data_IF_235814484072
#
_entry.id   IF_235814484072
#
_cell.length_a   1.000
_cell.length_b   1.000
_cell.length_c   1.000
_cell.angle_alpha   90.00
_cell.angle_beta   90.00
_cell.angle_gamma   90.00
#
_symmetry.space_group_name_H-M   'P 1'
#
loop_
_entity.id
_entity.type
_entity.pdbx_description
1 polymer ?
2 non-polymer ?
3 water ?
#
# COMPACT_ATOMS: atom_id res chain seq x y z
N UNK A 1 4.65 4.36 -13.72
CA UNK A 1 5.98 3.65 -13.76
C UNK A 1 7.04 4.51 -13.07
N UNK A 2 7.71 3.97 -12.06
CA UNK A 2 8.63 4.78 -11.25
C UNK A 2 10.03 4.51 -11.73
N UNK A 3 10.89 5.54 -11.75
CA UNK A 3 12.27 5.27 -12.12
C UNK A 3 12.94 4.27 -11.16
N UNK A 4 13.85 3.47 -11.71
CA UNK A 4 14.60 2.50 -10.94
C UNK A 4 15.53 3.15 -9.92
N UNK A 5 16.04 4.32 -10.25
CA UNK A 5 16.96 5.07 -9.41
C UNK A 5 16.61 6.53 -9.42
N UNK A 6 16.81 7.20 -8.29
CA UNK A 6 16.76 8.65 -8.26
C UNK A 6 17.85 9.19 -7.35
N UNK A 7 18.32 10.37 -7.72
CA UNK A 7 19.29 11.10 -6.93
C UNK A 7 19.01 12.58 -7.14
N UNK A 8 18.29 13.15 -6.19
CA UNK A 8 17.91 14.56 -6.26
C UNK A 8 19.11 15.52 -6.24
N UNK A 9 20.29 15.07 -5.81
CA UNK A 9 21.50 15.90 -5.81
C UNK A 9 21.88 16.26 -7.24
N UNK A 10 21.69 15.31 -8.16
CA UNK A 10 21.95 15.52 -9.60
C UNK A 10 21.03 16.56 -10.23
N UNK A 11 19.86 16.82 -9.62
CA UNK A 11 18.92 17.87 -10.05
C UNK A 11 19.09 19.21 -9.34
N UNK A 12 20.17 19.41 -8.60
CA UNK A 12 20.38 20.71 -7.96
C UNK A 12 19.39 21.02 -6.84
N UNK A 13 18.82 19.98 -6.24
CA UNK A 13 17.77 20.13 -5.26
C UNK A 13 18.25 19.88 -3.83
N UNK A 14 19.55 19.66 -3.65
CA UNK A 14 20.14 19.34 -2.34
C UNK A 14 21.33 20.27 -2.05
N UNK A 15 21.31 20.92 -0.89
CA UNK A 15 22.38 21.79 -0.46
C UNK A 15 23.53 20.98 0.11
N UNK A 16 24.64 21.67 0.38
CA UNK A 16 25.79 21.06 1.04
C UNK A 16 25.42 20.38 2.37
N UNK A 17 26.17 19.33 2.66
CA UNK A 17 25.99 18.58 3.90
C UNK A 17 26.37 19.48 5.08
N UNK A 18 25.53 19.46 6.11
CA UNK A 18 25.73 20.24 7.32
C UNK A 18 26.29 19.37 8.46
N UNK A 19 26.70 20.03 9.55
CA UNK A 19 27.34 19.40 10.69
C UNK A 19 26.66 19.93 11.93
N UNK A 20 25.81 19.10 12.54
CA UNK A 20 25.06 19.52 13.71
C UNK A 20 25.91 19.67 14.97
N UNK A 21 27.09 19.07 14.97
CA UNK A 21 27.96 19.11 16.13
C UNK A 21 27.28 18.47 17.33
N UNK A 22 27.50 19.03 18.51
CA UNK A 22 26.98 18.43 19.75
C UNK A 22 25.57 18.90 20.18
N UNK A 23 24.77 19.34 19.22
CA UNK A 23 23.41 19.78 19.46
C UNK A 23 22.53 18.82 18.69
N UNK A 24 21.59 18.17 19.39
CA UNK A 24 20.74 17.14 18.78
C UNK A 24 19.62 17.75 17.96
N UNK A 25 19.99 18.40 16.86
CA UNK A 25 19.06 19.12 16.02
C UNK A 25 18.87 18.45 14.64
N UNK A 26 19.07 17.15 14.56
CA UNK A 26 18.89 16.38 13.30
C UNK A 26 17.51 16.63 12.68
N UNK A 27 16.52 16.72 13.55
CA UNK A 27 15.14 17.02 13.15
C UNK A 27 15.06 18.33 12.38
N UNK A 28 15.82 19.32 12.84
CA UNK A 28 15.83 20.64 12.20
C UNK A 28 16.50 20.60 10.84
N UNK A 29 17.63 19.90 10.76
CA UNK A 29 18.33 19.77 9.49
C UNK A 29 17.51 18.96 8.47
N UNK A 30 16.84 17.92 8.94
CA UNK A 30 15.98 17.11 8.07
C UNK A 30 14.84 17.95 7.46
N UNK A 31 14.23 18.79 8.28
CA UNK A 31 13.10 19.65 7.88
C UNK A 31 13.54 20.67 6.86
N UNK A 32 14.61 21.40 7.17
CA UNK A 32 15.10 22.42 6.22
C UNK A 32 15.54 21.77 4.92
N UNK A 33 16.14 20.58 5.01
CA UNK A 33 16.62 19.88 3.81
C UNK A 33 15.49 19.57 2.84
N UNK A 34 14.40 19.05 3.39
CA UNK A 34 13.24 18.76 2.59
C UNK A 34 12.66 20.03 1.97
N UNK A 35 12.59 21.10 2.74
CA UNK A 35 12.04 22.36 2.23
C UNK A 35 12.94 23.03 1.19
N UNK A 36 14.26 22.87 1.34
CA UNK A 36 15.24 23.43 0.40
C UNK A 36 14.94 22.91 -1.00
N UNK A 37 14.62 21.63 -1.07
CA UNK A 37 14.32 20.98 -2.35
C UNK A 37 13.05 21.56 -3.00
N UNK A 38 12.01 21.73 -2.19
CA UNK A 38 10.75 22.31 -2.69
C UNK A 38 10.95 23.76 -3.15
N UNK A 39 11.76 24.52 -2.42
CA UNK A 39 12.10 25.90 -2.82
C UNK A 39 12.80 25.93 -4.16
N UNK A 40 13.73 25.00 -4.37
CA UNK A 40 14.38 24.90 -5.64
C UNK A 40 13.41 24.55 -6.76
N UNK A 41 12.58 23.54 -6.52
CA UNK A 41 11.55 23.14 -7.51
C UNK A 41 10.63 24.31 -7.88
N UNK A 42 10.26 25.12 -6.89
CA UNK A 42 9.36 26.22 -7.10
C UNK A 42 10.04 27.44 -7.74
N UNK A 43 11.15 27.90 -7.15
CA UNK A 43 11.74 29.17 -7.54
C UNK A 43 12.96 29.05 -8.46
N UNK A 44 13.48 27.83 -8.66
CA UNK A 44 14.73 27.63 -9.41
C UNK A 44 16.01 27.92 -8.63
N UNK A 45 15.92 28.41 -7.40
CA UNK A 45 17.12 28.78 -6.64
C UNK A 45 17.32 27.82 -5.46
N UNK A 46 18.57 27.42 -5.24
CA UNK A 46 18.93 26.57 -4.13
C UNK A 46 19.55 27.41 -3.03
N UNK A 47 18.92 27.48 -1.87
CA UNK A 47 19.53 28.16 -0.73
C UNK A 47 19.36 27.37 0.57
N UNK A 48 20.44 27.27 1.34
CA UNK A 48 20.38 26.64 2.65
C UNK A 48 19.47 27.47 3.56
N UNK A 49 18.50 26.78 4.17
CA UNK A 49 17.59 27.39 5.13
C UNK A 49 18.07 27.19 6.54
N UNK A 50 17.60 28.04 7.45
CA UNK A 50 18.12 28.11 8.80
C UNK A 50 17.59 26.99 9.70
N UNK A 51 18.42 25.98 9.94
CA UNK A 51 18.16 24.98 10.98
C UNK A 51 18.07 25.63 12.34
N UNK A 52 18.93 26.62 12.56
CA UNK A 52 18.93 27.36 13.83
C UNK A 52 17.59 28.04 14.13
N UNK A 53 16.95 28.59 13.11
CA UNK A 53 15.62 29.20 13.21
C UNK A 53 14.61 28.23 13.84
N UNK A 54 14.67 26.97 13.38
CA UNK A 54 13.83 25.94 13.93
C UNK A 54 14.19 25.62 15.35
N UNK A 55 15.48 25.44 15.62
CA UNK A 55 15.96 25.10 16.97
C UNK A 55 15.46 26.11 18.00
N UNK A 56 15.58 27.40 17.67
CA UNK A 56 15.28 28.49 18.61
C UNK A 56 13.80 28.88 18.71
N UNK A 57 13.03 28.63 17.66
CA UNK A 57 11.66 29.17 17.51
C UNK A 57 10.56 28.09 17.45
N UNK A 58 10.83 26.94 16.84
CA UNK A 58 9.90 25.82 16.85
C UNK A 58 10.10 24.99 18.13
N UNK A 59 9.62 25.55 19.24
CA UNK A 59 9.98 25.08 20.59
C UNK A 59 8.78 24.37 21.28
N UNK A 60 8.42 24.73 22.51
CA UNK A 60 7.46 23.96 23.36
C UNK A 60 6.05 23.82 22.81
N UNK A 61 5.55 24.86 22.13
CA UNK A 61 4.25 24.80 21.45
C UNK A 61 4.25 23.73 20.34
N UNK A 62 5.42 23.45 19.78
CA UNK A 62 5.59 22.47 18.70
C UNK A 62 6.12 21.11 19.18
N UNK A 63 6.22 20.94 20.50
CA UNK A 63 6.66 19.69 21.10
C UNK A 63 8.14 19.38 20.92
N UNK A 64 8.94 20.41 20.60
CA UNK A 64 10.36 20.24 20.34
C UNK A 64 11.17 20.84 21.48
N UNK A 65 12.41 20.36 21.60
CA UNK A 65 13.33 20.74 22.68
C UNK A 65 14.71 21.12 22.15
N UNK A 66 14.74 21.75 20.97
CA UNK A 66 15.93 22.28 20.37
C UNK A 66 17.05 21.27 20.21
N UNK A 67 18.18 21.51 20.90
CA UNK A 67 19.32 20.60 20.93
C UNK A 67 19.06 19.26 21.62
N UNK A 68 17.90 19.10 22.25
CA UNK A 68 17.49 17.84 22.83
C UNK A 68 16.38 17.13 22.09
N UNK A 69 16.17 17.51 20.83
CA UNK A 69 15.37 16.73 19.91
C UNK A 69 14.07 17.41 19.54
N UNK A 70 13.43 16.85 18.52
CA UNK A 70 12.21 17.41 17.96
C UNK A 70 11.63 16.55 16.86
N UNK A 71 10.61 17.08 16.19
CA UNK A 71 9.93 16.41 15.10
C UNK A 71 10.01 17.29 13.86
N UNK A 72 10.24 16.66 12.71
CA UNK A 72 10.17 17.38 11.44
C UNK A 72 8.76 17.91 11.14
N UNK A 73 7.73 17.13 11.48
CA UNK A 73 6.33 17.52 11.23
C UNK A 73 6.00 18.86 11.90
N UNK A 74 6.37 19.00 13.18
CA UNK A 74 6.06 20.23 13.89
C UNK A 74 6.99 21.37 13.53
N UNK A 75 8.19 21.04 13.02
CA UNK A 75 9.02 22.05 12.38
C UNK A 75 8.31 22.65 11.16
N UNK A 76 7.73 21.81 10.31
CA UNK A 76 6.97 22.30 9.16
C UNK A 76 5.77 23.15 9.62
N UNK A 77 5.05 22.66 10.64
CA UNK A 77 3.90 23.41 11.19
C UNK A 77 4.35 24.77 11.68
N UNK A 78 5.52 24.85 12.32
CA UNK A 78 6.06 26.14 12.73
C UNK A 78 6.26 27.07 11.53
N UNK A 79 6.90 26.58 10.48
CA UNK A 79 7.14 27.40 9.31
C UNK A 79 5.80 27.89 8.72
N UNK A 80 4.82 27.00 8.69
CA UNK A 80 3.46 27.34 8.26
C UNK A 80 2.87 28.45 9.12
N UNK A 81 2.83 28.24 10.44
CA UNK A 81 2.25 29.21 11.35
C UNK A 81 3.00 30.53 11.31
N UNK A 82 4.33 30.44 11.29
CA UNK A 82 5.21 31.62 11.29
C UNK A 82 5.17 32.42 9.98
N UNK A 83 4.63 31.82 8.92
CA UNK A 83 4.60 32.42 7.58
C UNK A 83 6.01 32.66 7.01
N UNK A 84 6.98 31.84 7.44
CA UNK A 84 8.29 31.78 6.79
C UNK A 84 9.41 31.23 7.66
N UNK A 85 10.55 31.03 7.02
CA UNK A 85 11.78 30.64 7.68
C UNK A 85 12.92 31.45 7.04
N UNK A 86 13.90 31.84 7.86
CA UNK A 86 15.06 32.61 7.39
C UNK A 86 16.08 31.76 6.65
N UNK A 87 16.92 32.43 5.87
CA UNK A 87 18.05 31.78 5.23
C UNK A 87 19.05 31.35 6.29
N UNK A 88 19.85 30.33 5.97
CA UNK A 88 20.93 29.93 6.86
C UNK A 88 21.98 31.05 7.00
N UNK A 89 22.24 31.76 5.91
CA UNK A 89 23.20 32.88 5.94
C UNK A 89 22.79 33.95 6.96
N UNK A 90 21.50 34.32 6.96
CA UNK A 90 21.01 35.37 7.88
C UNK A 90 20.89 34.91 9.30
N UNK A 91 20.67 33.61 9.50
CA UNK A 91 20.40 33.06 10.82
C UNK A 91 21.20 31.75 10.92
N UNK A 92 22.54 31.88 11.09
CA UNK A 92 23.43 30.72 11.02
C UNK A 92 23.38 29.78 12.20
N UNK A 93 23.90 28.58 11.98
CA UNK A 93 23.83 27.51 12.95
C UNK A 93 24.95 27.65 13.96
N UNK A 94 24.58 27.71 15.23
CA UNK A 94 25.49 27.84 16.35
C UNK A 94 25.51 26.60 17.24
N UNK A 95 24.72 25.58 16.92
CA UNK A 95 24.74 24.33 17.70
C UNK A 95 24.51 24.58 19.21
N UNK A 96 23.63 25.52 19.51
CA UNK A 96 23.10 25.67 20.85
C UNK A 96 21.68 26.25 20.81
N UNK A 97 21.01 26.14 21.95
CA UNK A 97 19.69 26.69 22.13
C UNK A 97 19.84 28.20 22.34
N UNK A 98 19.11 29.00 21.58
CA UNK A 98 19.17 30.46 21.68
C UNK A 98 17.75 31.02 21.76
N UNK A 99 17.66 32.32 22.05
CA UNK A 99 16.43 33.05 21.91
C UNK A 99 16.08 33.08 20.41
N UNK A 100 14.80 32.95 20.10
CA UNK A 100 14.31 33.08 18.74
C UNK A 100 14.71 34.42 18.14
N UNK A 101 15.36 34.40 17.00
CA UNK A 101 15.82 35.61 16.33
C UNK A 101 15.20 35.74 14.93
N UNK A 102 14.06 35.10 14.69
CA UNK A 102 13.44 35.13 13.37
C UNK A 102 13.16 36.56 12.95
N UNK A 103 13.50 36.90 11.70
CA UNK A 103 13.24 38.20 11.15
C UNK A 103 12.68 38.04 9.73
N UNK A 104 11.44 38.51 9.51
CA UNK A 104 10.77 38.40 8.20
C UNK A 104 11.54 39.08 7.07
N UNK A 105 12.38 40.04 7.41
CA UNK A 105 13.27 40.66 6.43
C UNK A 105 14.15 39.65 5.68
N UNK A 106 14.61 38.60 6.35
CA UNK A 106 15.53 37.63 5.75
C UNK A 106 14.84 36.29 5.42
N UNK A 107 13.51 36.29 5.37
CA UNK A 107 12.75 35.11 4.99
C UNK A 107 13.25 34.59 3.64
N UNK A 108 13.56 33.31 3.57
CA UNK A 108 13.99 32.66 2.32
C UNK A 108 13.01 31.62 1.78
N UNK A 109 12.06 31.18 2.60
CA UNK A 109 11.05 30.23 2.16
C UNK A 109 9.81 30.32 2.98
N UNK A 110 8.73 29.80 2.43
CA UNK A 110 7.49 29.56 3.15
C UNK A 110 7.12 28.06 3.02
N UNK A 111 6.06 27.67 3.70
CA UNK A 111 5.52 26.32 3.60
C UNK A 111 4.01 26.42 3.73
N UNK A 112 3.28 25.85 2.78
CA UNK A 112 1.81 25.81 2.79
C UNK A 112 1.25 24.66 3.61
N UNK A 113 1.89 23.49 3.51
CA UNK A 113 1.39 22.27 4.13
C UNK A 113 2.51 21.25 4.21
N UNK A 114 2.23 20.15 4.91
CA UNK A 114 3.11 19.00 4.86
C UNK A 114 2.24 17.75 4.85
N UNK A 115 2.82 16.65 4.36
CA UNK A 115 2.12 15.39 4.24
C UNK A 115 2.92 14.33 4.96
N UNK A 116 2.25 13.52 5.80
CA UNK A 116 2.86 12.36 6.43
C UNK A 116 2.52 11.12 5.63
N UNK A 117 3.49 10.20 5.52
CA UNK A 117 3.28 8.94 4.81
C UNK A 117 3.04 7.80 5.79
N UNK A 118 2.31 6.76 5.34
CA UNK A 118 1.90 5.69 6.25
C UNK A 118 3.04 4.86 6.79
N UNK A 119 2.93 4.46 8.04
CA UNK A 119 3.98 3.75 8.76
C UNK A 119 4.46 2.53 8.01
N UNK A 120 5.76 2.43 7.82
CA UNK A 120 6.41 1.23 7.26
C UNK A 120 6.28 0.99 5.76
N UNK A 121 5.63 1.90 5.04
CA UNK A 121 5.32 1.66 3.62
C UNK A 121 6.44 2.17 2.72
N UNK A 122 7.37 1.27 2.43
CA UNK A 122 8.52 1.61 1.60
C UNK A 122 8.14 1.88 0.16
N UNK A 123 7.09 1.20 -0.29
CA UNK A 123 6.48 1.44 -1.59
C UNK A 123 5.96 2.88 -1.72
N UNK A 124 5.31 3.36 -0.67
CA UNK A 124 4.73 4.69 -0.69
C UNK A 124 5.86 5.72 -0.61
N UNK A 125 6.88 5.43 0.20
CA UNK A 125 8.06 6.31 0.32
C UNK A 125 8.79 6.46 -1.01
N UNK A 126 8.99 5.34 -1.71
CA UNK A 126 9.63 5.34 -3.02
C UNK A 126 8.92 6.29 -3.96
N UNK A 127 7.60 6.16 -3.98
CA UNK A 127 6.76 6.94 -4.85
C UNK A 127 6.83 8.44 -4.53
N UNK A 128 6.78 8.79 -3.24
CA UNK A 128 6.93 10.18 -2.82
C UNK A 128 8.32 10.72 -3.18
N UNK A 129 9.36 9.91 -3.02
CA UNK A 129 10.72 10.36 -3.33
C UNK A 129 10.82 10.64 -4.85
N UNK A 130 10.28 9.75 -5.66
CA UNK A 130 10.26 9.94 -7.12
C UNK A 130 9.43 11.16 -7.52
N UNK A 131 8.20 11.24 -7.03
CA UNK A 131 7.23 12.17 -7.58
C UNK A 131 7.18 13.50 -6.89
N UNK A 132 7.60 13.57 -5.64
CA UNK A 132 7.48 14.82 -4.86
C UNK A 132 8.83 15.46 -4.60
N UNK A 133 9.80 14.67 -4.17
CA UNK A 133 11.09 15.23 -3.79
C UNK A 133 11.69 14.50 -2.62
N UNK A 134 12.81 15.01 -2.11
CA UNK A 134 13.33 14.46 -0.89
C UNK A 134 12.33 14.48 0.27
N UNK A 135 12.39 13.46 1.10
CA UNK A 135 11.41 13.21 2.15
C UNK A 135 12.16 13.12 3.48
N UNK A 136 11.66 13.84 4.46
CA UNK A 136 12.24 13.82 5.81
C UNK A 136 11.84 12.52 6.47
N UNK A 137 12.80 11.82 7.07
CA UNK A 137 12.51 10.57 7.77
C UNK A 137 13.29 10.48 9.07
N UNK A 138 12.75 9.70 9.99
CA UNK A 138 13.45 9.25 11.19
C UNK A 138 14.14 7.91 10.93
N UNK A 139 15.30 7.70 11.55
CA UNK A 139 15.94 6.39 11.59
C UNK A 139 16.36 6.09 13.02
N UNK A 140 16.54 4.80 13.31
CA UNK A 140 17.19 4.32 14.52
C UNK A 140 18.69 4.35 14.27
N UNK A 141 19.34 5.37 14.84
CA UNK A 141 20.77 5.61 14.67
C UNK A 141 21.62 5.16 15.86
N UNK A 142 21.03 4.51 16.86
CA UNK A 142 21.74 4.15 18.12
C UNK A 142 22.49 2.83 18.01
N UNK A 143 23.42 2.77 17.07
CA UNK A 143 24.15 1.55 16.74
C UNK A 143 25.51 1.99 16.23
N UNK A 144 26.59 1.49 16.87
CA UNK A 144 27.91 1.84 16.38
C UNK A 144 28.10 1.60 14.89
N UNK A 145 27.48 0.55 14.35
CA UNK A 145 27.58 0.27 12.92
C UNK A 145 27.08 1.46 12.09
N UNK A 146 26.05 2.16 12.58
CA UNK A 146 25.57 3.37 11.90
C UNK A 146 26.63 4.47 11.88
N UNK A 147 27.15 4.85 13.04
CA UNK A 147 28.06 5.98 13.04
C UNK A 147 29.47 5.63 12.59
N UNK A 148 29.81 4.35 12.56
CA UNK A 148 31.04 3.86 11.93
C UNK A 148 30.94 3.59 10.43
N UNK A 149 29.75 3.64 9.86
CA UNK A 149 29.56 3.39 8.42
C UNK A 149 30.46 4.25 7.54
N UNK A 150 31.07 3.62 6.55
CA UNK A 150 31.98 4.29 5.62
C UNK A 150 31.50 4.20 4.18
N UNK A 151 30.98 3.05 3.77
CA UNK A 151 30.50 2.89 2.40
C UNK A 151 29.67 1.64 2.19
N UNK A 152 29.02 1.56 1.04
CA UNK A 152 28.18 0.42 0.68
C UNK A 152 26.75 0.60 1.15
N UNK A 153 26.01 -0.51 1.18
CA UNK A 153 24.63 -0.54 1.65
C UNK A 153 24.61 -1.01 3.11
N UNK A 154 24.20 -0.10 4.00
CA UNK A 154 24.12 -0.36 5.42
C UNK A 154 22.94 -1.25 5.77
N UNK A 155 23.27 -2.38 6.40
CA UNK A 155 22.26 -3.29 6.97
C UNK A 155 22.77 -3.71 8.35
N UNK A 156 21.91 -3.60 9.36
CA UNK A 156 22.23 -3.84 10.76
C UNK A 156 21.12 -4.68 11.40
N UNK A 157 21.38 -5.97 11.67
CA UNK A 157 20.38 -6.87 12.26
C UNK A 157 19.76 -6.35 13.55
N UNK A 158 20.53 -5.64 14.37
CA UNK A 158 20.03 -5.09 15.63
C UNK A 158 19.19 -3.81 15.48
N UNK A 159 19.10 -3.28 14.27
CA UNK A 159 18.34 -2.05 14.05
C UNK A 159 16.86 -2.30 14.37
N UNK A 160 16.19 -1.28 14.88
CA UNK A 160 14.78 -1.36 15.21
C UNK A 160 14.00 -0.35 14.38
N UNK A 161 12.67 -0.43 14.44
CA UNK A 161 11.79 0.49 13.69
C UNK A 161 11.48 1.77 14.45
N UNK A 162 12.05 1.91 15.65
CA UNK A 162 11.80 3.08 16.51
C UNK A 162 12.88 4.12 16.30
N UNK A 163 12.44 5.28 15.78
CA UNK A 163 13.34 6.27 15.24
C UNK A 163 13.83 7.22 16.32
N UNK A 164 15.06 7.68 16.18
CA UNK A 164 15.62 8.64 17.14
C UNK A 164 16.51 9.73 16.52
N UNK A 165 16.60 9.78 15.20
CA UNK A 165 17.50 10.68 14.51
C UNK A 165 16.84 11.05 13.19
N UNK A 166 16.74 12.34 12.91
CA UNK A 166 16.13 12.83 11.68
C UNK A 166 17.17 12.96 10.57
N UNK A 167 16.83 12.46 9.38
CA UNK A 167 17.66 12.56 8.17
C UNK A 167 16.76 12.82 6.95
N UNK A 168 17.36 12.90 5.76
CA UNK A 168 16.65 13.25 4.53
C UNK A 168 16.93 12.19 3.47
N UNK A 169 15.86 11.56 2.99
CA UNK A 169 15.96 10.67 1.86
C UNK A 169 15.98 11.52 0.59
N UNK A 170 17.14 11.56 -0.06
CA UNK A 170 17.31 12.33 -1.30
C UNK A 170 17.32 11.48 -2.54
N UNK A 171 17.15 10.16 -2.38
CA UNK A 171 17.02 9.30 -3.51
C UNK A 171 16.93 7.83 -3.16
N UNK A 172 16.99 7.00 -4.20
CA UNK A 172 17.04 5.57 -4.02
C UNK A 172 17.72 4.92 -5.21
N UNK A 173 18.12 3.67 -5.03
CA UNK A 173 18.70 2.87 -6.11
C UNK A 173 19.03 1.47 -5.68
N UNK A 174 19.99 0.86 -6.37
CA UNK A 174 20.55 -0.41 -5.95
C UNK A 174 22.03 -0.48 -6.30
N UNK A 175 22.75 -1.25 -5.47
CA UNK A 175 24.18 -1.49 -5.66
C UNK A 175 24.35 -2.97 -5.92
N UNK A 176 24.56 -3.30 -7.20
CA UNK A 176 24.65 -4.71 -7.66
C UNK A 176 23.47 -5.56 -7.17
N UNK A 177 22.26 -4.98 -7.18
CA UNK A 177 21.06 -5.68 -6.71
C UNK A 177 20.61 -5.44 -5.29
N UNK A 178 21.49 -4.95 -4.41
CA UNK A 178 21.11 -4.56 -3.04
C UNK A 178 20.44 -3.17 -3.07
N UNK A 179 19.12 -3.18 -2.91
CA UNK A 179 18.33 -1.96 -2.91
C UNK A 179 18.69 -1.07 -1.70
N UNK A 180 18.67 0.23 -1.93
CA UNK A 180 18.99 1.20 -0.87
C UNK A 180 18.19 2.48 -0.99
N UNK A 181 18.12 3.18 0.15
CA UNK A 181 17.70 4.57 0.24
C UNK A 181 18.96 5.43 0.34
N UNK A 182 19.03 6.47 -0.50
CA UNK A 182 20.10 7.45 -0.45
C UNK A 182 19.78 8.51 0.58
N UNK A 183 20.52 8.53 1.69
CA UNK A 183 20.17 9.33 2.87
C UNK A 183 21.22 10.40 3.17
N UNK A 184 20.76 11.63 3.30
CA UNK A 184 21.58 12.77 3.69
C UNK A 184 21.55 12.90 5.20
N UNK A 185 22.73 12.91 5.80
CA UNK A 185 22.86 13.10 7.23
C UNK A 185 23.34 14.52 7.49
N UNK A 186 23.36 14.88 8.77
CA UNK A 186 23.85 16.15 9.25
C UNK A 186 25.00 15.91 10.26
N UNK A 187 25.91 14.99 9.93
CA UNK A 187 27.13 14.76 10.72
C UNK A 187 28.38 15.15 9.94
N UNK A 188 28.23 16.08 9.01
CA UNK A 188 29.32 16.60 8.23
C UNK A 188 29.77 15.68 7.11
N UNK A 189 30.76 16.19 6.36
CA UNK A 189 31.30 15.54 5.17
C UNK A 189 32.10 14.29 5.50
N UNK A 190 32.56 14.14 6.75
CA UNK A 190 33.36 12.96 7.13
C UNK A 190 32.56 11.73 7.52
N UNK A 191 31.25 11.87 7.71
CA UNK A 191 30.42 10.73 7.96
C UNK A 191 30.16 10.04 6.63
N UNK A 192 30.37 8.74 6.62
CA UNK A 192 29.96 7.87 5.51
C UNK A 192 30.48 8.28 4.15
N UNK A 193 29.59 8.27 3.17
CA UNK A 193 29.95 8.56 1.79
C UNK A 193 29.77 10.05 1.55
N UNK A 194 30.77 10.81 2.00
CA UNK A 194 30.78 12.27 1.90
C UNK A 194 29.52 12.92 2.50
N UNK A 195 29.15 12.44 3.65
CA UNK A 195 28.00 12.96 4.41
C UNK A 195 26.72 12.15 4.24
N UNK A 196 26.74 11.17 3.35
CA UNK A 196 25.57 10.38 2.97
C UNK A 196 25.73 8.94 3.44
N UNK A 197 24.60 8.26 3.59
CA UNK A 197 24.61 6.83 3.86
C UNK A 197 23.59 6.15 2.98
N UNK A 198 23.97 5.04 2.37
CA UNK A 198 23.02 4.21 1.62
C UNK A 198 22.49 3.10 2.54
N UNK A 199 21.20 3.18 2.86
CA UNK A 199 20.59 2.29 3.85
C UNK A 199 19.63 1.30 3.20
N UNK A 200 19.66 0.07 3.70
CA UNK A 200 18.88 -1.05 3.12
C UNK A 200 17.42 -0.66 2.86
N UNK A 201 16.94 -0.94 1.64
CA UNK A 201 15.60 -0.61 1.22
C UNK A 201 14.85 -1.92 0.95
N UNK A 202 13.54 -1.92 1.16
CA UNK A 202 12.72 -3.14 1.01
C UNK A 202 13.30 -4.31 1.81
N UNK A 203 13.73 -4.03 3.05
CA UNK A 203 14.13 -5.07 4.00
C UNK A 203 13.41 -4.88 5.33
N UNK A 204 12.10 -4.75 5.26
CA UNK A 204 11.26 -4.78 6.44
C UNK A 204 11.32 -3.52 7.29
N UNK A 205 11.32 -2.35 6.63
CA UNK A 205 11.39 -1.06 7.30
C UNK A 205 12.65 -0.97 8.18
N UNK A 206 13.77 -1.23 7.54
CA UNK A 206 15.06 -1.30 8.21
C UNK A 206 15.44 0.03 8.89
N UNK A 207 15.77 -0.05 10.18
CA UNK A 207 16.03 1.14 11.03
C UNK A 207 14.86 2.15 11.10
N UNK A 208 13.65 1.70 10.81
CA UNK A 208 12.45 2.56 10.78
C UNK A 208 12.46 3.68 9.75
N UNK A 209 13.22 3.50 8.66
CA UNK A 209 13.39 4.53 7.64
C UNK A 209 12.02 5.03 7.14
N UNK A 210 11.06 4.12 7.00
CA UNK A 210 9.70 4.45 6.56
C UNK A 210 8.66 4.54 7.71
N UNK A 211 9.11 4.61 8.97
CA UNK A 211 8.19 4.67 10.10
C UNK A 211 7.41 5.97 10.10
N UNK A 212 8.13 7.10 10.04
CA UNK A 212 7.51 8.43 10.02
C UNK A 212 8.09 9.38 8.98
N UNK A 213 7.82 9.11 7.68
CA UNK A 213 8.18 10.05 6.64
C UNK A 213 7.22 11.23 6.53
N UNK A 214 7.77 12.39 6.20
CA UNK A 214 6.99 13.55 5.85
C UNK A 214 7.72 14.46 4.86
N UNK A 215 6.94 15.28 4.14
CA UNK A 215 7.50 16.27 3.27
C UNK A 215 6.62 17.51 3.17
N UNK A 216 7.23 18.68 3.01
CA UNK A 216 6.45 19.91 2.94
C UNK A 216 6.14 20.25 1.49
N UNK A 217 5.25 21.21 1.30
CA UNK A 217 5.00 21.78 -0.02
C UNK A 217 4.84 23.30 0.05
N UNK A 218 5.21 23.95 -1.04
CA UNK A 218 5.08 25.40 -1.20
C UNK A 218 4.05 25.64 -2.30
N UNK A 219 2.98 26.38 -1.99
CA UNK A 219 1.93 26.74 -2.98
C UNK A 219 2.44 27.58 -4.15
N UNK B 1 -12.22 -34.95 9.87
CA UNK B 1 -13.72 -34.92 9.75
C UNK B 1 -14.17 -33.50 9.37
N UNK B 2 -14.91 -33.39 8.27
CA UNK B 2 -15.30 -32.09 7.77
C UNK B 2 -16.71 -31.77 8.23
N UNK B 3 -16.99 -30.50 8.56
CA UNK B 3 -18.37 -30.18 8.91
C UNK B 3 -19.37 -30.50 7.77
N UNK B 4 -20.57 -30.88 8.16
CA UNK B 4 -21.62 -31.19 7.20
C UNK B 4 -22.10 -29.97 6.42
N UNK B 5 -22.04 -28.82 7.07
CA UNK B 5 -22.46 -27.54 6.49
C UNK B 5 -21.47 -26.47 6.85
N UNK B 6 -21.25 -25.53 5.93
CA UNK B 6 -20.57 -24.29 6.25
C UNK B 6 -21.23 -23.12 5.54
N UNK B 7 -21.15 -21.98 6.20
CA UNK B 7 -21.62 -20.71 5.66
C UNK B 7 -20.71 -19.64 6.21
N UNK B 8 -19.75 -19.24 5.39
CA UNK B 8 -18.80 -18.20 5.76
C UNK B 8 -19.42 -16.83 6.03
N UNK B 9 -20.66 -16.61 5.58
CA UNK B 9 -21.37 -15.36 5.85
C UNK B 9 -21.64 -15.21 7.34
N UNK B 10 -21.94 -16.33 7.99
CA UNK B 10 -22.17 -16.39 9.46
C UNK B 10 -20.93 -16.04 10.25
N UNK B 11 -19.74 -16.18 9.66
CA UNK B 11 -18.46 -15.79 10.29
C UNK B 11 -17.97 -14.38 9.96
N UNK B 12 -18.79 -13.55 9.34
CA UNK B 12 -18.36 -12.20 9.05
C UNK B 12 -17.25 -12.09 8.00
N UNK B 13 -17.17 -13.10 7.15
CA UNK B 13 -16.11 -13.22 6.16
C UNK B 13 -16.57 -12.89 4.74
N UNK B 14 -17.84 -12.47 4.61
CA UNK B 14 -18.42 -12.16 3.29
C UNK B 14 -19.03 -10.76 3.28
N UNK B 15 -18.63 -9.94 2.32
CA UNK B 15 -19.16 -8.59 2.17
C UNK B 15 -20.54 -8.63 1.48
N UNK B 16 -21.18 -7.48 1.45
CA UNK B 16 -22.46 -7.33 0.74
C UNK B 16 -22.36 -7.76 -0.73
N UNK B 17 -23.49 -8.27 -1.21
CA UNK B 17 -23.61 -8.67 -2.61
C UNK B 17 -23.43 -7.45 -3.50
N UNK B 18 -22.64 -7.61 -4.56
CA UNK B 18 -22.40 -6.55 -5.55
C UNK B 18 -23.24 -6.77 -6.81
N UNK B 19 -23.27 -5.75 -7.66
CA UNK B 19 -24.04 -5.74 -8.90
C UNK B 19 -23.11 -5.28 -9.99
N UNK B 20 -22.69 -6.22 -10.84
CA UNK B 20 -21.76 -5.91 -11.90
C UNK B 20 -22.36 -5.10 -13.03
N UNK B 21 -23.69 -5.07 -13.12
CA UNK B 21 -24.38 -4.35 -14.18
C UNK B 21 -24.01 -4.94 -15.52
N UNK B 22 -23.91 -4.09 -16.53
CA UNK B 22 -23.66 -4.50 -17.90
C UNK B 22 -22.17 -4.65 -18.29
N UNK B 23 -21.30 -4.87 -17.32
CA UNK B 23 -19.87 -5.04 -17.54
C UNK B 23 -19.57 -6.46 -17.09
N UNK B 24 -18.99 -7.26 -17.98
CA UNK B 24 -18.73 -8.68 -17.71
C UNK B 24 -17.52 -8.88 -16.83
N UNK B 25 -17.61 -8.43 -15.58
CA UNK B 25 -16.50 -8.45 -14.65
C UNK B 25 -16.71 -9.43 -13.50
N UNK B 26 -17.48 -10.50 -13.72
CA UNK B 26 -17.71 -11.53 -12.70
C UNK B 26 -16.41 -12.09 -12.11
N UNK B 27 -15.43 -12.24 -12.97
CA UNK B 27 -14.10 -12.70 -12.60
C UNK B 27 -13.49 -11.79 -11.55
N UNK B 28 -13.70 -10.48 -11.71
CA UNK B 28 -13.14 -9.47 -10.77
C UNK B 28 -13.83 -9.55 -9.44
N UNK B 29 -15.16 -9.67 -9.45
CA UNK B 29 -15.91 -9.76 -8.21
C UNK B 29 -15.60 -11.07 -7.46
N UNK B 30 -15.43 -12.16 -8.21
CA UNK B 30 -15.09 -13.45 -7.60
C UNK B 30 -13.74 -13.39 -6.89
N UNK B 31 -12.77 -12.74 -7.53
CA UNK B 31 -11.39 -12.61 -6.99
C UNK B 31 -11.38 -11.77 -5.74
N UNK B 32 -11.99 -10.58 -5.81
CA UNK B 32 -12.03 -9.71 -4.62
C UNK B 32 -12.79 -10.40 -3.47
N UNK B 33 -13.84 -11.13 -3.80
CA UNK B 33 -14.64 -11.79 -2.77
C UNK B 33 -13.83 -12.80 -1.98
N UNK B 34 -13.07 -13.61 -2.71
CA UNK B 34 -12.20 -14.58 -2.07
C UNK B 34 -11.16 -13.90 -1.19
N UNK B 35 -10.57 -12.82 -1.69
CA UNK B 35 -9.54 -12.12 -0.93
C UNK B 35 -10.10 -11.38 0.28
N UNK B 36 -11.33 -10.88 0.18
CA UNK B 36 -12.00 -10.18 1.29
C UNK B 36 -12.05 -11.10 2.51
N UNK B 37 -12.37 -12.35 2.26
CA UNK B 37 -12.47 -13.34 3.33
C UNK B 37 -11.10 -13.59 4.00
N UNK B 38 -10.05 -13.71 3.22
CA UNK B 38 -8.70 -13.91 3.74
C UNK B 38 -8.23 -12.69 4.57
N UNK B 39 -8.56 -11.50 4.07
CA UNK B 39 -8.27 -10.26 4.80
C UNK B 39 -8.96 -10.23 6.16
N UNK B 40 -10.22 -10.65 6.18
CA UNK B 40 -10.95 -10.73 7.43
C UNK B 40 -10.31 -11.75 8.38
N UNK B 41 -10.02 -12.94 7.88
CA UNK B 41 -9.37 -13.97 8.69
C UNK B 41 -8.05 -13.49 9.27
N UNK B 42 -7.28 -12.75 8.48
CA UNK B 42 -5.98 -12.28 8.90
C UNK B 42 -6.06 -11.08 9.83
N UNK B 43 -6.78 -10.03 9.44
CA UNK B 43 -6.75 -8.77 10.15
C UNK B 43 -7.95 -8.52 11.07
N UNK B 44 -8.98 -9.37 11.00
CA UNK B 44 -10.23 -9.15 11.73
C UNK B 44 -11.18 -8.12 11.13
N UNK B 45 -10.81 -7.43 10.04
CA UNK B 45 -11.66 -6.39 9.48
C UNK B 45 -12.23 -6.85 8.13
N UNK B 46 -13.51 -6.56 7.92
CA UNK B 46 -14.18 -6.90 6.67
C UNK B 46 -14.30 -5.64 5.82
N UNK B 47 -13.64 -5.62 4.66
CA UNK B 47 -13.75 -4.47 3.76
C UNK B 47 -13.87 -4.91 2.29
N UNK B 48 -14.83 -4.33 1.58
CA UNK B 48 -15.02 -4.60 0.17
C UNK B 48 -13.80 -4.07 -0.59
N UNK B 49 -13.23 -4.94 -1.43
CA UNK B 49 -12.08 -4.60 -2.24
C UNK B 49 -12.53 -4.20 -3.65
N UNK B 50 -11.66 -3.46 -4.33
CA UNK B 50 -12.02 -2.83 -5.60
C UNK B 50 -11.98 -3.79 -6.77
N UNK B 51 -13.17 -4.23 -7.19
CA UNK B 51 -13.33 -4.96 -8.46
C UNK B 51 -12.88 -4.08 -9.63
N UNK B 52 -13.16 -2.77 -9.56
CA UNK B 52 -12.75 -1.83 -10.59
C UNK B 52 -11.25 -1.79 -10.80
N UNK B 53 -10.48 -1.85 -9.71
CA UNK B 53 -9.02 -1.90 -9.74
C UNK B 53 -8.53 -3.06 -10.62
N UNK B 54 -9.17 -4.21 -10.47
CA UNK B 54 -8.86 -5.36 -11.30
C UNK B 54 -9.25 -5.13 -12.74
N UNK B 55 -10.47 -4.61 -12.97
CA UNK B 55 -10.95 -4.37 -14.34
C UNK B 55 -9.99 -3.49 -15.13
N UNK B 56 -9.54 -2.42 -14.48
CA UNK B 56 -8.71 -1.39 -15.14
C UNK B 56 -7.20 -1.72 -15.24
N UNK B 57 -6.69 -2.56 -14.33
CA UNK B 57 -5.25 -2.75 -14.13
C UNK B 57 -4.77 -4.17 -14.37
N UNK B 58 -5.57 -5.19 -14.04
CA UNK B 58 -5.26 -6.58 -14.37
C UNK B 58 -5.74 -6.86 -15.80
N UNK B 59 -5.00 -6.33 -16.78
CA UNK B 59 -5.46 -6.24 -18.17
C UNK B 59 -4.67 -7.21 -19.07
N UNK B 60 -4.11 -6.74 -20.20
CA UNK B 60 -3.53 -7.62 -21.27
C UNK B 60 -2.37 -8.51 -20.86
N UNK B 61 -1.51 -8.00 -19.96
CA UNK B 61 -0.40 -8.81 -19.40
C UNK B 61 -0.94 -10.00 -18.60
N UNK B 62 -2.16 -9.86 -18.05
CA UNK B 62 -2.81 -10.89 -17.23
C UNK B 62 -3.85 -11.71 -17.99
N UNK B 63 -3.96 -11.49 -19.30
CA UNK B 63 -4.86 -12.23 -20.16
C UNK B 63 -6.33 -11.89 -19.97
N UNK B 64 -6.61 -10.73 -19.36
CA UNK B 64 -7.98 -10.30 -19.06
C UNK B 64 -8.36 -9.15 -19.97
N UNK B 65 -9.67 -8.98 -20.13
CA UNK B 65 -10.27 -7.98 -21.03
C UNK B 65 -11.36 -7.16 -20.33
N UNK B 66 -11.17 -6.90 -19.04
CA UNK B 66 -12.03 -6.03 -18.26
C UNK B 66 -13.49 -6.45 -18.28
N UNK B 67 -14.34 -5.56 -18.81
CA UNK B 67 -15.77 -5.82 -18.99
C UNK B 67 -16.10 -6.92 -20.01
N UNK B 68 -15.10 -7.41 -20.75
CA UNK B 68 -15.26 -8.55 -21.64
C UNK B 68 -14.65 -9.84 -21.14
N UNK B 69 -14.37 -9.91 -19.84
CA UNK B 69 -14.04 -11.19 -19.21
C UNK B 69 -12.59 -11.28 -18.78
N UNK B 70 -12.33 -12.30 -17.96
CA UNK B 70 -11.03 -12.50 -17.34
C UNK B 70 -10.96 -13.76 -16.51
N UNK B 71 -9.85 -13.91 -15.80
CA UNK B 71 -9.60 -15.06 -14.93
C UNK B 71 -9.35 -14.57 -13.53
N UNK B 72 -9.89 -15.28 -12.55
CA UNK B 72 -9.58 -15.02 -11.15
C UNK B 72 -8.10 -15.26 -10.81
N UNK B 73 -7.51 -16.30 -11.40
CA UNK B 73 -6.09 -16.65 -11.14
C UNK B 73 -5.17 -15.49 -11.49
N UNK B 74 -5.37 -14.88 -12.67
CA UNK B 74 -4.51 -13.79 -13.08
C UNK B 74 -4.86 -12.47 -12.40
N UNK B 75 -6.09 -12.36 -11.91
CA UNK B 75 -6.43 -11.27 -10.99
C UNK B 75 -5.60 -11.36 -9.72
N UNK B 76 -5.49 -12.56 -9.13
CA UNK B 76 -4.66 -12.76 -7.94
C UNK B 76 -3.20 -12.42 -8.27
N UNK B 77 -2.71 -12.93 -9.41
CA UNK B 77 -1.33 -12.65 -9.83
C UNK B 77 -1.08 -11.18 -9.95
N UNK B 78 -2.05 -10.44 -10.49
CA UNK B 78 -1.92 -8.97 -10.55
C UNK B 78 -1.73 -8.38 -9.17
N UNK B 79 -2.58 -8.77 -8.22
CA UNK B 79 -2.50 -8.23 -6.87
C UNK B 79 -1.12 -8.55 -6.27
N UNK B 80 -0.65 -9.77 -6.50
CA UNK B 80 0.68 -10.20 -6.08
C UNK B 80 1.76 -9.30 -6.69
N UNK B 81 1.78 -9.20 -8.00
CA UNK B 81 2.79 -8.39 -8.70
C UNK B 81 2.71 -6.94 -8.29
N UNK B 82 1.49 -6.41 -8.21
CA UNK B 82 1.26 -5.00 -7.87
C UNK B 82 1.57 -4.65 -6.41
N UNK B 83 1.72 -5.67 -5.57
CA UNK B 83 1.92 -5.51 -4.12
C UNK B 83 0.73 -4.81 -3.43
N UNK B 84 -0.48 -4.97 -4.00
CA UNK B 84 -1.70 -4.52 -3.35
C UNK B 84 -2.90 -4.31 -4.25
N UNK B 85 -4.05 -4.13 -3.59
CA UNK B 85 -5.28 -3.76 -4.26
C UNK B 85 -5.97 -2.72 -3.39
N UNK B 86 -6.62 -1.75 -4.03
CA UNK B 86 -7.34 -0.69 -3.32
C UNK B 86 -8.67 -1.15 -2.75
N UNK B 87 -9.17 -0.40 -1.76
CA UNK B 87 -10.51 -0.63 -1.24
C UNK B 87 -11.53 -0.27 -2.32
N UNK B 88 -12.72 -0.85 -2.22
CA UNK B 88 -13.81 -0.49 -3.10
C UNK B 88 -14.23 0.96 -2.90
N UNK B 89 -14.20 1.41 -1.64
CA UNK B 89 -14.55 2.80 -1.33
C UNK B 89 -13.65 3.78 -2.07
N UNK B 90 -12.33 3.54 -2.04
CA UNK B 90 -11.37 4.46 -2.67
C UNK B 90 -11.36 4.36 -4.19
N UNK B 91 -11.74 3.21 -4.73
CA UNK B 91 -11.65 2.96 -6.15
C UNK B 91 -12.95 2.22 -6.56
N UNK B 92 -14.07 2.99 -6.62
CA UNK B 92 -15.39 2.39 -6.77
C UNK B 92 -15.71 1.84 -8.15
N UNK B 93 -16.72 0.98 -8.17
CA UNK B 93 -17.09 0.26 -9.37
C UNK B 93 -17.99 1.12 -10.23
N UNK B 94 -17.59 1.32 -11.48
CA UNK B 94 -18.33 2.10 -12.48
C UNK B 94 -18.85 1.23 -13.62
N UNK B 95 -18.59 -0.07 -13.61
CA UNK B 95 -19.11 -0.95 -14.66
C UNK B 95 -18.71 -0.51 -16.07
N UNK B 96 -17.48 0.01 -16.19
CA UNK B 96 -16.86 0.21 -17.48
C UNK B 96 -15.35 0.11 -17.42
N UNK B 97 -14.72 -0.04 -18.58
CA UNK B 97 -13.28 -0.14 -18.70
C UNK B 97 -12.71 1.26 -18.56
N UNK B 98 -11.73 1.44 -17.68
CA UNK B 98 -11.08 2.74 -17.44
C UNK B 98 -9.56 2.57 -17.50
N UNK B 99 -8.86 3.71 -17.49
CA UNK B 99 -7.43 3.72 -17.27
C UNK B 99 -7.18 3.24 -15.82
N UNK B 100 -6.12 2.48 -15.62
CA UNK B 100 -5.71 2.06 -14.30
C UNK B 100 -5.46 3.25 -13.38
N UNK B 101 -6.14 3.28 -12.25
CA UNK B 101 -6.03 4.37 -11.29
C UNK B 101 -5.56 3.89 -9.93
N UNK B 102 -4.85 2.76 -9.88
CA UNK B 102 -4.39 2.20 -8.60
C UNK B 102 -3.57 3.23 -7.86
N UNK B 103 -3.85 3.36 -6.56
CA UNK B 103 -3.13 4.28 -5.69
C UNK B 103 -2.72 3.53 -4.40
N UNK B 104 -1.42 3.39 -4.19
CA UNK B 104 -0.86 2.70 -3.02
C UNK B 104 -1.29 3.30 -1.69
N UNK B 105 -1.66 4.57 -1.70
CA UNK B 105 -2.19 5.22 -0.51
C UNK B 105 -3.45 4.55 0.03
N UNK B 106 -4.32 4.03 -0.87
CA UNK B 106 -5.58 3.41 -0.45
C UNK B 106 -5.59 1.90 -0.53
N UNK B 107 -4.40 1.31 -0.58
CA UNK B 107 -4.27 -0.15 -0.56
C UNK B 107 -4.99 -0.71 0.66
N UNK B 108 -5.87 -1.68 0.46
CA UNK B 108 -6.61 -2.33 1.55
C UNK B 108 -6.24 -3.79 1.76
N UNK B 109 -5.57 -4.40 0.79
CA UNK B 109 -5.14 -5.78 0.93
C UNK B 109 -3.93 -6.05 0.09
N UNK B 110 -3.24 -7.13 0.47
CA UNK B 110 -2.19 -7.72 -0.35
C UNK B 110 -2.54 -9.19 -0.58
N UNK B 111 -1.72 -9.84 -1.40
CA UNK B 111 -1.86 -11.27 -1.66
C UNK B 111 -0.47 -11.84 -1.84
N UNK B 112 -0.15 -12.89 -1.09
CA UNK B 112 1.15 -13.59 -1.19
C UNK B 112 1.17 -14.63 -2.32
N UNK B 113 0.06 -15.36 -2.46
CA UNK B 113 -0.02 -16.47 -3.38
C UNK B 113 -1.47 -16.82 -3.66
N UNK B 114 -1.68 -17.72 -4.61
CA UNK B 114 -2.97 -18.37 -4.77
C UNK B 114 -2.74 -19.83 -5.09
N UNK B 115 -3.76 -20.64 -4.87
CA UNK B 115 -3.69 -22.08 -5.08
C UNK B 115 -4.84 -22.47 -6.00
N UNK B 116 -4.56 -23.27 -7.03
CA UNK B 116 -5.60 -23.87 -7.87
C UNK B 116 -5.91 -25.27 -7.40
N UNK B 117 -7.18 -25.67 -7.46
CA UNK B 117 -7.60 -27.02 -7.06
C UNK B 117 -7.84 -27.89 -8.29
N UNK B 118 -7.70 -29.23 -8.13
CA UNK B 118 -7.77 -30.13 -9.27
C UNK B 118 -9.16 -30.20 -9.91
N UNK B 119 -9.17 -30.31 -11.24
CA UNK B 119 -10.39 -30.28 -12.02
C UNK B 119 -11.39 -31.30 -11.56
N UNK B 120 -12.63 -30.84 -11.32
CA UNK B 120 -13.78 -31.71 -11.04
C UNK B 120 -13.84 -32.33 -9.66
N UNK B 121 -12.91 -31.99 -8.77
CA UNK B 121 -12.84 -32.66 -7.46
C UNK B 121 -13.67 -31.93 -6.42
N UNK B 122 -14.93 -32.32 -6.32
CA UNK B 122 -15.86 -31.68 -5.38
C UNK B 122 -15.50 -31.97 -3.92
N UNK B 123 -14.91 -33.14 -3.70
CA UNK B 123 -14.37 -33.52 -2.41
C UNK B 123 -13.25 -32.58 -1.97
N UNK B 124 -12.36 -32.26 -2.90
CA UNK B 124 -11.25 -31.37 -2.60
C UNK B 124 -11.75 -29.95 -2.39
N UNK B 125 -12.73 -29.53 -3.19
CA UNK B 125 -13.36 -28.20 -3.05
C UNK B 125 -14.03 -28.05 -1.68
N UNK B 126 -14.76 -29.07 -1.27
CA UNK B 126 -15.42 -29.08 0.04
C UNK B 126 -14.40 -28.82 1.15
N UNK B 127 -13.30 -29.54 1.06
CA UNK B 127 -12.23 -29.45 2.04
C UNK B 127 -11.59 -28.06 2.09
N UNK B 128 -11.31 -27.49 0.91
CA UNK B 128 -10.81 -26.11 0.84
C UNK B 128 -11.81 -25.10 1.39
N UNK B 129 -13.09 -25.29 1.10
CA UNK B 129 -14.11 -24.36 1.58
C UNK B 129 -14.19 -24.41 3.11
N UNK B 130 -14.15 -25.62 3.67
CA UNK B 130 -14.14 -25.80 5.13
C UNK B 130 -12.88 -25.23 5.76
N UNK B 131 -11.71 -25.61 5.24
CA UNK B 131 -10.47 -25.37 5.95
C UNK B 131 -9.78 -24.09 5.57
N UNK B 132 -10.04 -23.54 4.40
CA UNK B 132 -9.32 -22.35 3.92
C UNK B 132 -10.19 -21.10 3.88
N UNK B 133 -11.39 -21.23 3.34
CA UNK B 133 -12.26 -20.08 3.18
C UNK B 133 -13.05 -20.17 1.90
N UNK B 134 -13.80 -19.10 1.60
CA UNK B 134 -14.45 -19.06 0.31
C UNK B 134 -13.46 -19.20 -0.86
N UNK B 135 -13.92 -19.85 -1.92
CA UNK B 135 -13.09 -20.26 -3.05
C UNK B 135 -13.73 -19.69 -4.31
N UNK B 136 -12.90 -19.04 -5.12
CA UNK B 136 -13.33 -18.51 -6.42
C UNK B 136 -13.53 -19.67 -7.38
N UNK B 137 -14.65 -19.70 -8.07
CA UNK B 137 -14.93 -20.74 -9.05
C UNK B 137 -15.58 -20.18 -10.28
N UNK B 138 -15.42 -20.90 -11.38
CA UNK B 138 -16.17 -20.67 -12.61
C UNK B 138 -17.40 -21.57 -12.63
N UNK B 139 -18.49 -21.07 -13.21
CA UNK B 139 -19.66 -21.90 -13.54
C UNK B 139 -20.08 -21.64 -14.98
N UNK B 140 -20.80 -22.62 -15.55
CA UNK B 140 -21.51 -22.44 -16.81
C UNK B 140 -22.86 -21.78 -16.49
N UNK B 141 -22.94 -20.49 -16.78
CA UNK B 141 -24.11 -19.68 -16.50
C UNK B 141 -24.99 -19.39 -17.71
N UNK B 142 -24.70 -19.97 -18.87
CA UNK B 142 -25.39 -19.65 -20.13
C UNK B 142 -26.68 -20.45 -20.34
N UNK B 143 -27.60 -20.29 -19.39
CA UNK B 143 -28.82 -21.07 -19.32
C UNK B 143 -29.86 -20.22 -18.65
N UNK B 144 -31.00 -19.99 -19.33
CA UNK B 144 -32.04 -19.21 -18.71
C UNK B 144 -32.42 -19.67 -17.31
N UNK B 145 -32.38 -20.98 -17.07
CA UNK B 145 -32.67 -21.51 -15.74
C UNK B 145 -31.74 -20.91 -14.68
N UNK B 146 -30.49 -20.64 -15.04
CA UNK B 146 -29.55 -20.00 -14.12
C UNK B 146 -29.99 -18.56 -13.79
N UNK B 147 -30.20 -17.74 -14.80
CA UNK B 147 -30.53 -16.34 -14.49
C UNK B 147 -31.97 -16.12 -14.05
N UNK B 148 -32.84 -17.09 -14.31
CA UNK B 148 -34.21 -17.11 -13.74
C UNK B 148 -34.31 -17.73 -12.36
N UNK B 149 -33.25 -18.35 -11.85
CA UNK B 149 -33.28 -19.02 -10.53
C UNK B 149 -33.78 -18.09 -9.41
N UNK B 150 -34.68 -18.61 -8.58
CA UNK B 150 -35.24 -17.86 -7.46
C UNK B 150 -34.96 -18.49 -6.12
N UNK B 151 -35.04 -19.82 -6.02
CA UNK B 151 -34.78 -20.47 -4.74
C UNK B 151 -34.61 -21.97 -4.88
N UNK B 152 -34.14 -22.60 -3.81
CA UNK B 152 -33.93 -24.05 -3.80
C UNK B 152 -32.55 -24.43 -4.29
N UNK B 153 -32.40 -25.69 -4.65
CA UNK B 153 -31.14 -26.24 -5.18
C UNK B 153 -31.24 -26.28 -6.71
N UNK B 154 -30.39 -25.50 -7.36
CA UNK B 154 -30.34 -25.42 -8.81
C UNK B 154 -29.70 -26.66 -9.44
N UNK B 155 -30.46 -27.32 -10.31
CA UNK B 155 -29.95 -28.40 -11.17
C UNK B 155 -30.52 -28.16 -12.57
N UNK B 156 -29.65 -28.22 -13.57
CA UNK B 156 -29.95 -27.93 -14.97
C UNK B 156 -29.31 -29.01 -15.86
N UNK B 157 -30.13 -29.92 -16.44
CA UNK B 157 -29.62 -31.01 -17.27
C UNK B 157 -28.71 -30.57 -18.41
N UNK B 158 -28.98 -29.41 -19.00
CA UNK B 158 -28.16 -28.90 -20.10
C UNK B 158 -26.86 -28.23 -19.67
N UNK B 159 -26.63 -28.11 -18.37
CA UNK B 159 -25.42 -27.47 -17.87
C UNK B 159 -24.21 -28.28 -18.28
N UNK B 160 -23.11 -27.60 -18.56
CA UNK B 160 -21.86 -28.24 -18.97
C UNK B 160 -20.77 -27.91 -17.95
N UNK B 161 -19.64 -28.59 -18.08
CA UNK B 161 -18.50 -28.38 -17.18
C UNK B 161 -17.59 -27.24 -17.62
N UNK B 162 -17.94 -26.57 -18.73
CA UNK B 162 -17.14 -25.49 -19.29
C UNK B 162 -17.66 -24.14 -18.79
N UNK B 163 -16.80 -23.46 -18.05
CA UNK B 163 -17.18 -22.33 -17.25
C UNK B 163 -17.11 -21.04 -18.05
N UNK B 164 -18.00 -20.11 -17.75
CA UNK B 164 -18.00 -18.80 -18.41
C UNK B 164 -18.35 -17.61 -17.52
N UNK B 165 -18.47 -17.83 -16.21
CA UNK B 165 -18.92 -16.81 -15.29
C UNK B 165 -18.27 -17.10 -13.95
N UNK B 166 -17.62 -16.10 -13.38
CA UNK B 166 -16.91 -16.23 -12.10
C UNK B 166 -17.84 -15.93 -10.94
N UNK B 167 -17.84 -16.81 -9.93
CA UNK B 167 -18.60 -16.64 -8.68
C UNK B 167 -17.75 -17.09 -7.49
N UNK B 168 -18.31 -17.04 -6.27
CA UNK B 168 -17.60 -17.34 -5.04
C UNK B 168 -18.38 -18.38 -4.24
N UNK B 169 -17.75 -19.52 -3.98
CA UNK B 169 -18.30 -20.51 -3.10
C UNK B 169 -18.03 -20.09 -1.67
N UNK B 170 -19.08 -19.69 -0.98
CA UNK B 170 -18.97 -19.23 0.40
C UNK B 170 -19.43 -20.27 1.40
N UNK B 171 -19.87 -21.41 0.92
CA UNK B 171 -20.23 -22.49 1.81
C UNK B 171 -20.80 -23.69 1.11
N UNK B 172 -21.30 -24.62 1.91
CA UNK B 172 -21.98 -25.81 1.41
C UNK B 172 -22.95 -26.33 2.45
N UNK B 173 -23.86 -27.17 2.00
CA UNK B 173 -24.81 -27.82 2.89
C UNK B 173 -25.73 -28.77 2.15
N UNK B 174 -26.91 -29.02 2.72
CA UNK B 174 -27.96 -29.75 2.04
C UNK B 174 -29.31 -29.23 2.43
N UNK B 175 -30.26 -29.35 1.50
CA UNK B 175 -31.64 -28.94 1.71
C UNK B 175 -32.50 -30.19 1.65
N UNK B 176 -32.90 -30.69 2.83
CA UNK B 176 -33.62 -31.97 2.97
C UNK B 176 -32.98 -33.12 2.19
N UNK B 177 -31.65 -33.20 2.25
CA UNK B 177 -30.88 -34.25 1.58
C UNK B 177 -30.27 -33.89 0.23
N UNK B 178 -30.78 -32.85 -0.45
CA UNK B 178 -30.19 -32.37 -1.71
C UNK B 178 -28.95 -31.50 -1.43
N UNK B 179 -27.77 -32.08 -1.66
CA UNK B 179 -26.52 -31.39 -1.41
C UNK B 179 -26.35 -30.18 -2.34
N UNK B 180 -25.74 -29.12 -1.80
CA UNK B 180 -25.51 -27.90 -2.60
C UNK B 180 -24.23 -27.19 -2.22
N UNK B 181 -23.76 -26.36 -3.16
CA UNK B 181 -22.76 -25.34 -2.94
C UNK B 181 -23.47 -24.00 -2.76
N UNK B 182 -23.13 -23.28 -1.70
CA UNK B 182 -23.63 -21.94 -1.45
C UNK B 182 -22.77 -20.93 -2.21
N UNK B 183 -23.35 -20.32 -3.23
CA UNK B 183 -22.60 -19.50 -4.21
C UNK B 183 -23.05 -18.04 -4.17
N UNK B 184 -22.06 -17.16 -4.01
CA UNK B 184 -22.24 -15.72 -4.09
C UNK B 184 -22.08 -15.26 -5.52
N UNK B 185 -23.09 -14.58 -6.04
CA UNK B 185 -23.02 -14.03 -7.38
C UNK B 185 -22.81 -12.53 -7.26
N UNK B 186 -22.61 -11.89 -8.40
CA UNK B 186 -22.45 -10.45 -8.52
C UNK B 186 -23.52 -9.89 -9.47
N UNK B 187 -24.77 -10.37 -9.33
CA UNK B 187 -25.90 -9.82 -10.09
C UNK B 187 -26.89 -9.11 -9.19
N UNK B 188 -26.40 -8.62 -8.05
CA UNK B 188 -27.19 -7.86 -7.12
C UNK B 188 -28.06 -8.69 -6.23
N UNK B 189 -28.75 -7.99 -5.34
CA UNK B 189 -29.56 -8.60 -4.28
C UNK B 189 -30.83 -9.22 -4.84
N UNK B 190 -31.26 -8.84 -6.04
CA UNK B 190 -32.48 -9.40 -6.64
C UNK B 190 -32.29 -10.72 -7.37
N UNK B 191 -31.05 -11.14 -7.61
CA UNK B 191 -30.80 -12.44 -8.20
C UNK B 191 -30.95 -13.47 -7.10
N UNK B 192 -31.73 -14.51 -7.40
CA UNK B 192 -31.83 -15.70 -6.57
C UNK B 192 -32.19 -15.44 -5.13
N UNK B 193 -31.45 -16.08 -4.22
CA UNK B 193 -31.76 -16.00 -2.81
C UNK B 193 -30.94 -14.87 -2.21
N UNK B 194 -31.45 -13.67 -2.41
CA UNK B 194 -30.80 -12.43 -1.95
C UNK B 194 -29.35 -12.30 -2.42
N UNK B 195 -29.15 -12.60 -3.69
CA UNK B 195 -27.87 -12.48 -4.35
C UNK B 195 -27.11 -13.79 -4.49
N UNK B 196 -27.62 -14.85 -3.84
CA UNK B 196 -26.95 -16.13 -3.75
C UNK B 196 -27.71 -17.19 -4.54
N UNK B 197 -27.01 -18.25 -4.94
CA UNK B 197 -27.64 -19.41 -5.54
C UNK B 197 -27.10 -20.66 -4.89
N UNK B 198 -27.99 -21.59 -4.56
CA UNK B 198 -27.57 -22.90 -4.09
C UNK B 198 -27.53 -23.88 -5.27
N UNK B 199 -26.34 -24.32 -5.63
CA UNK B 199 -26.14 -25.14 -6.83
C UNK B 199 -25.79 -26.58 -6.48
N UNK B 200 -26.33 -27.52 -7.25
CA UNK B 200 -26.17 -28.96 -7.00
C UNK B 200 -24.72 -29.34 -6.72
N UNK B 201 -24.50 -30.08 -5.63
CA UNK B 201 -23.18 -30.52 -5.20
C UNK B 201 -23.13 -32.03 -5.26
N UNK B 202 -21.97 -32.60 -5.53
CA UNK B 202 -21.80 -34.06 -5.69
C UNK B 202 -22.79 -34.62 -6.70
N UNK B 203 -22.96 -33.92 -7.83
CA UNK B 203 -23.71 -34.43 -8.96
C UNK B 203 -22.90 -34.25 -10.24
N UNK B 204 -21.68 -34.76 -10.21
CA UNK B 204 -20.86 -34.87 -11.42
C UNK B 204 -20.30 -33.56 -11.95
N UNK B 205 -19.83 -32.71 -11.03
CA UNK B 205 -19.26 -31.40 -11.37
C UNK B 205 -20.29 -30.56 -12.13
N UNK B 206 -21.46 -30.42 -11.52
CA UNK B 206 -22.58 -29.75 -12.17
C UNK B 206 -22.27 -28.27 -12.46
N UNK B 207 -22.51 -27.87 -13.72
CA UNK B 207 -22.15 -26.54 -14.25
C UNK B 207 -20.66 -26.17 -14.13
N UNK B 208 -19.79 -27.18 -14.00
CA UNK B 208 -18.35 -26.99 -13.82
C UNK B 208 -17.92 -26.26 -12.57
N UNK B 209 -18.74 -26.32 -11.53
CA UNK B 209 -18.47 -25.62 -10.28
C UNK B 209 -17.05 -25.91 -9.75
N UNK B 210 -16.63 -27.15 -9.88
CA UNK B 210 -15.28 -27.59 -9.44
C UNK B 210 -14.26 -27.72 -10.58
N UNK B 211 -14.55 -27.17 -11.76
CA UNK B 211 -13.64 -27.26 -12.89
C UNK B 211 -12.35 -26.51 -12.64
N UNK B 212 -12.46 -25.22 -12.27
CA UNK B 212 -11.32 -24.36 -12.00
C UNK B 212 -11.45 -23.50 -10.73
N UNK B 213 -11.41 -24.16 -9.55
CA UNK B 213 -11.36 -23.44 -8.29
C UNK B 213 -9.99 -22.87 -7.96
N UNK B 214 -9.98 -21.70 -7.35
CA UNK B 214 -8.78 -21.11 -6.80
C UNK B 214 -9.08 -20.23 -5.58
N UNK B 215 -8.08 -20.05 -4.73
CA UNK B 215 -8.19 -19.14 -3.62
C UNK B 215 -6.84 -18.50 -3.28
N UNK B 216 -6.88 -17.25 -2.81
CA UNK B 216 -5.65 -16.56 -2.49
C UNK B 216 -5.29 -16.74 -1.04
N UNK B 217 -4.07 -16.37 -0.69
CA UNK B 217 -3.65 -16.31 0.71
C UNK B 217 -2.85 -15.06 0.99
N UNK B 218 -2.97 -14.57 2.22
CA UNK B 218 -2.17 -13.47 2.74
C UNK B 218 -1.27 -14.06 3.82
N UNK B 219 0.05 -13.97 3.69
CA UNK B 219 0.98 -14.56 4.71
C UNK B 219 1.93 -13.55 5.37
X LIG C 1 4.13 17.08 22.15
X LIG C 1 3.90 16.48 20.94
X LIG C 1 3.30 17.23 19.94
X LIG C 1 2.94 18.55 20.14
X LIG C 1 3.18 19.17 21.37
X LIG C 1 3.78 18.42 22.39
X LIG C 1 2.37 19.00 18.95
X LIG C 1 2.36 18.01 18.03
X LIG C 1 2.95 16.90 18.66
X LIG C 1 3.14 15.63 17.99
X LIG C 1 1.85 20.31 18.70
X LIG C 1 4.88 16.14 23.41
X LIG C 1 1.87 14.94 17.67
X LIG C 1 2.03 14.05 16.48
X LIG C 1 3.36 13.46 16.42
X LIG C 1 4.38 14.49 16.17
X LIG C 1 4.03 15.81 16.79
X LIG C 1 3.39 12.33 15.47
X LIG C 1 4.30 12.44 14.27
X LIG C 1 4.71 11.06 13.91
X LIG C 1 5.88 10.58 14.72
X LIG C 1 7.13 11.10 14.42
X LIG C 1 8.23 10.56 15.26
X LIG C 1 7.94 9.64 16.23
X LIG C 1 6.64 9.18 16.46
X LIG C 1 5.70 9.67 15.72
X LIG C 1 7.24 11.92 13.52
X LIG C 1 1.93 18.07 16.89
X LIG C 1 9.59 11.02 15.04
X LIG C 1 10.02 11.40 13.79
X LIG C 1 11.30 11.83 13.59
X LIG C 1 12.17 11.89 14.66
X LIG C 1 11.79 11.52 15.93
X LIG C 1 10.48 11.09 16.11
X LIG C 1 13.78 12.45 14.36
X LIG C 1 12.74 11.59 17.09
X LIG C 1 12.42 12.69 17.98
X LIG C 1 12.51 12.58 19.30
X LIG C 1 12.86 11.56 19.86
X LIG C 1 12.15 13.77 20.08
X LIG C 1 12.93 14.14 21.16
X LIG C 1 12.60 15.27 21.90
X LIG C 1 11.49 15.98 21.53
X LIG C 1 10.70 15.64 20.47
X LIG C 1 11.03 14.53 19.74
X LIG C 1 11.16 17.07 22.25
X LIG D 1 -3.65 -15.18 -21.92
X LIG D 1 -3.82 -16.14 -20.93
X LIG D 1 -3.05 -16.01 -19.80
X LIG D 1 -2.13 -14.99 -19.66
X LIG D 1 -1.96 -14.04 -20.65
X LIG D 1 -2.72 -14.15 -21.80
X LIG D 1 -1.52 -15.15 -18.42
X LIG D 1 -2.04 -16.26 -17.79
X LIG D 1 -2.98 -16.79 -18.65
X LIG D 1 -3.76 -17.98 -18.32
X LIG D 1 -0.52 -14.33 -17.88
X LIG D 1 -4.60 -15.30 -23.36
X LIG D 1 -2.94 -19.15 -17.97
X LIG D 1 -3.84 -20.37 -17.83
X LIG D 1 -4.87 -20.15 -16.75
X LIG D 1 -5.66 -18.92 -17.03
X LIG D 1 -4.77 -17.72 -17.21
X LIG D 1 -5.72 -21.31 -16.63
X LIG D 1 -6.50 -21.32 -15.33
X LIG D 1 -7.53 -22.39 -15.35
X LIG D 1 -8.76 -22.07 -16.16
X LIG D 1 -9.61 -21.07 -15.70
X LIG D 1 -10.80 -20.83 -16.57
X LIG D 1 -10.94 -21.59 -17.70
X LIG D 1 -10.03 -22.56 -18.07
X LIG D 1 -9.00 -22.75 -17.30
X LIG D 1 -9.35 -20.46 -14.66
X LIG D 1 -1.73 -16.68 -16.68
X LIG D 1 -11.82 -19.82 -16.22
X LIG D 1 -12.16 -19.60 -14.88
X LIG D 1 -13.12 -18.68 -14.55
X LIG D 1 -13.76 -17.97 -15.54
X LIG D 1 -13.47 -18.15 -16.90
X LIG D 1 -12.49 -19.10 -17.21
X LIG D 1 -14.96 -16.80 -15.05
X LIG D 1 -14.15 -17.39 -17.99
X LIG D 1 -13.31 -16.38 -18.61
X LIG D 1 -13.39 -16.07 -19.92
X LIG D 1 -14.19 -16.59 -20.69
X LIG D 1 -12.47 -15.03 -20.40
X LIG D 1 -12.92 -14.10 -21.31
X LIG D 1 -12.09 -13.11 -21.78
X LIG D 1 -10.80 -13.08 -21.33
X LIG D 1 -10.30 -13.98 -20.43
X LIG D 1 -11.14 -14.96 -19.96
X LIG D 1 -9.98 -12.11 -21.80
#
# INVERSE_FOLDING_TARGET
ILPDSVDWREKGCVTEVKYQGSCGASWAFSAVGALEAQLKLKTGKLVSLSAQNLVDCSTEKYGNKGCNGGFMTTAFQYIIDNKGIDSDASYPYKAMDQKCQYDSKYRAATCSKYTELPYGREDVLKEAVANKGPVSVGVDARHPSFFLYRSGVYYEPSCTQNVNHGVLVVGYGDLNGKEYWLVKNSWGHNFGEEGYIRMARNKGNHCGIASFPSYPEILQGGG
ILPDSVDWREKGCVTEVKYQGSCGASWAFSAVGALEAQLKLKTGKLVSLSAQNLVDCSTEKYGNKGCNGGFMTTAFQYIIDNKGIDSDASYPYKAMDQKCQYDSKYRAATCSKYTELPYGREDVLKEAVANKGPVSVGVDARHPSFFLYRSGVYYEPSCTQNVNHGVLVVGYGDLNGKEYWLVKNSWGHNFGEEGYIRMARNKGNHCGIASFPSYPEILQGGG
N2A C1 C2 C3 C4 C5 C6 N13 C14 N15 C20 C22 CL24 C26 C27 N28 C29 C30 C37 C39 C41 N43 C45 C46 C47 N48 C49 O56 O58 C60 C62 C63 C64 C65 C66 CL73 C75 N77 C79 O81 C83 C85 C86 C87 C88 C89 F96
N2A C1 C2 C3 C4 C5 C6 N13 C14 N15 C20 C22 CL24 C26 C27 N28 C29 C30 C37 C39 C41 N43 C45 C46 C47 N48 C49 O56 O58 C60 C62 C63 C64 C65 C66 CL73 C75 N77 C79 O81 C83 C85 C86 C87 C88 C89 F96
#
